data_IF_624733183684
#
_entry.id   IF_624733183684
#
_cell.length_a   1.000
_cell.length_b   1.000
_cell.length_c   1.000
_cell.angle_alpha   90.00
_cell.angle_beta   90.00
_cell.angle_gamma   90.00
#
_symmetry.space_group_name_H-M   'P 1'
#
loop_
_entity.id
_entity.type
_entity.pdbx_description
1 polymer ?
#
# COMPACT_ATOMS: atom_id res chain seq x y z
N UNK A 1 -10.01 -1.17 -6.63
CA UNK A 1 -9.23 -2.25 -6.82
C UNK A 1 -7.66 -1.79 -7.10
N UNK A 2 -6.14 -2.15 -6.46
CA UNK A 2 -4.94 -2.07 -7.09
C UNK A 2 -4.43 -3.21 -7.15
N UNK A 3 -3.45 -3.19 -8.28
CA UNK A 3 -3.07 -4.13 -8.35
C UNK A 3 -1.71 -4.59 -8.02
N UNK A 4 -0.72 -5.56 -8.46
CA UNK A 4 0.81 -5.93 -7.95
C UNK A 4 1.15 -6.23 -9.29
N UNK A 5 2.64 -6.38 -9.16
CA UNK A 5 3.74 -6.54 -10.42
C UNK A 5 4.82 -7.23 -8.81
N UNK A 6 4.86 -8.86 -9.13
CA UNK A 6 6.23 -9.30 -8.36
C UNK A 6 7.05 -9.44 -9.59
N UNK A 7 8.78 -8.93 -9.27
CA UNK A 7 10.05 -9.09 -9.95
C UNK A 7 10.05 -11.08 -9.35
N UNK A 8 10.55 -11.33 -10.03
CA UNK A 8 10.87 -13.06 -9.82
C UNK A 8 11.54 -13.48 -8.47
N UNK A 9 10.29 -14.33 -7.16
CA UNK A 9 11.11 -14.78 -6.51
C UNK A 9 9.25 -15.53 -6.01
N UNK A 10 9.91 -16.97 -5.58
CA UNK A 10 8.82 -17.51 -5.15
C UNK A 10 8.11 -17.30 -4.05
N UNK A 11 6.72 -17.58 -3.71
CA UNK A 11 5.87 -17.34 -2.96
C UNK A 11 6.25 -17.49 -1.45
N UNK A 12 6.70 -16.54 -1.10
CA UNK A 12 7.17 -16.77 0.81
C UNK A 12 6.10 -17.42 1.70
N UNK A 13 6.64 -18.10 2.57
CA UNK A 13 5.10 -18.52 3.32
C UNK A 13 5.19 -17.18 4.55
N UNK A 14 3.68 -17.02 4.53
CA UNK A 14 3.75 -16.19 6.06
C UNK A 14 4.92 -16.43 7.67
N UNK A 15 5.25 -15.12 7.73
CA UNK A 15 6.86 -15.43 8.96
C UNK A 15 5.82 -15.42 9.94
N UNK A 16 6.19 -16.79 11.03
CA UNK A 16 6.32 -17.38 11.93
C UNK A 16 6.46 -15.91 13.20
N UNK A 17 5.62 -15.95 13.68
CA UNK A 17 5.73 -15.17 14.77
C UNK A 17 6.58 -15.27 15.96
N UNK A 18 7.61 -14.56 16.30
CA UNK A 18 8.76 -15.33 17.55
C UNK A 18 8.20 -14.28 18.51
N UNK A 19 7.58 -14.91 19.35
CA UNK A 19 7.60 -13.88 21.08
C UNK A 19 8.58 -13.67 21.67
N UNK A 20 9.02 -12.41 21.71
CA UNK A 20 10.02 -11.98 22.61
C UNK A 20 10.01 -12.25 24.46
N UNK A 21 10.49 -11.94 24.75
CA UNK A 21 10.24 -11.74 27.12
C UNK A 21 9.41 -11.02 27.09
N UNK A 22 9.26 -11.02 28.23
CA UNK A 22 8.27 -9.51 28.65
C UNK A 22 9.72 -9.19 29.84
N UNK A 23 9.91 -7.89 29.36
CA UNK A 23 10.62 -7.18 30.23
C UNK A 23 10.15 -6.43 31.53
N UNK A 24 10.79 -6.45 32.39
CA UNK A 24 10.51 -6.19 34.22
C UNK A 24 10.11 -4.52 34.16
N UNK A 25 9.04 -3.91 34.68
CA UNK A 25 8.82 -2.77 34.93
C UNK A 25 9.22 -2.32 36.43
N UNK A 26 10.44 -1.07 36.29
CA UNK A 26 10.82 -0.28 37.40
C UNK A 26 10.80 1.12 37.25
N UNK A 27 10.17 1.59 38.48
CA UNK A 27 9.72 2.53 38.69
C UNK A 27 10.88 4.13 38.40
N UNK A 28 10.20 5.31 38.17
CA UNK A 28 11.43 6.53 37.45
C UNK A 28 11.61 7.41 38.92
N UNK A 29 12.75 7.46 39.23
CA UNK A 29 13.47 8.13 39.84
C UNK A 29 14.32 9.37 39.50
N UNK A 30 13.93 10.54 39.77
CA UNK A 30 14.47 11.99 39.72
C UNK A 30 15.71 12.72 38.92
N UNK A 31 15.72 12.91 38.04
CA UNK A 31 15.88 13.69 36.55
C UNK A 31 15.34 15.17 35.88
N UNK A 32 14.89 16.27 37.28
CA UNK A 32 14.18 17.29 36.73
C UNK A 32 14.74 18.52 36.00
N UNK A 33 16.27 18.34 36.45
CA UNK A 33 17.31 19.76 36.39
C UNK A 33 18.46 20.07 35.46
N UNK A 34 17.69 19.02 34.31
CA UNK A 34 19.00 19.32 32.79
C UNK A 34 18.76 19.26 31.49
N UNK A 35 17.29 19.83 31.71
CA UNK A 35 16.71 20.28 30.19
C UNK A 35 16.78 21.53 29.73
N UNK A 36 17.17 22.58 30.04
CA UNK A 36 17.45 23.93 30.04
C UNK A 36 18.39 24.28 29.20
N UNK A 37 19.40 23.38 29.03
CA UNK A 37 20.97 23.65 28.64
C UNK A 37 21.09 22.84 27.29
N UNK A 38 20.20 22.21 26.33
CA UNK A 38 19.72 21.21 25.40
C UNK A 38 19.00 22.43 24.01
N UNK A 39 18.65 23.15 24.26
CA UNK A 39 17.40 23.70 23.52
C UNK A 39 18.13 24.63 22.54
N UNK A 40 19.51 24.55 22.51
CA UNK A 40 20.12 25.89 21.67
C UNK A 40 21.02 25.11 20.42
N UNK A 41 21.12 23.98 20.39
CA UNK A 41 21.95 23.31 18.77
C UNK A 41 20.90 22.27 18.54
N UNK A 42 19.75 22.66 17.82
CA UNK A 42 19.08 22.23 16.95
C UNK A 42 20.17 22.19 15.73
N UNK A 43 21.10 21.07 15.63
CA UNK A 43 21.47 20.77 14.49
C UNK A 43 20.49 20.57 13.73
N UNK A 44 20.41 20.90 12.47
CA UNK A 44 19.44 20.54 11.08
C UNK A 44 20.03 19.52 10.94
N UNK A 45 19.61 18.28 10.79
CA UNK A 45 19.63 17.09 11.01
C UNK A 45 18.93 17.01 9.55
N UNK A 46 19.85 17.04 8.26
CA UNK A 46 19.30 16.71 6.64
C UNK A 46 18.16 15.99 6.69
N UNK A 47 17.08 16.14 6.25
CA UNK A 47 16.10 15.47 6.37
C UNK A 47 16.19 13.98 5.43
N UNK A 48 15.97 12.82 5.74
CA UNK A 48 16.57 11.86 4.82
C UNK A 48 15.74 12.50 3.73
N UNK A 49 16.38 12.49 2.46
CA UNK A 49 15.88 12.54 1.44
C UNK A 49 14.71 11.67 0.49
N UNK A 50 13.68 11.94 0.69
CA UNK A 50 12.71 11.15 0.15
C UNK A 50 13.24 9.96 -0.84
N UNK A 51 13.03 8.69 -1.33
CA UNK A 51 13.34 7.71 -2.16
C UNK A 51 12.94 8.37 -3.14
N UNK A 52 13.09 7.92 -4.26
CA UNK A 52 12.71 8.67 -5.72
C UNK A 52 11.75 7.08 -6.15
N UNK A 53 10.52 7.72 -5.91
CA UNK A 53 9.95 6.51 -6.41
C UNK A 53 9.68 6.10 -7.92
N UNK A 54 10.61 4.74 -8.26
CA UNK A 54 10.38 4.43 -10.35
C UNK A 54 9.56 4.22 -10.04
N UNK A 55 8.76 4.76 -11.69
CA UNK A 55 7.61 4.03 -12.26
C UNK A 55 7.74 3.39 -13.57
N UNK A 56 7.04 2.25 -13.65
CA UNK A 56 6.91 1.33 -14.11
C UNK A 56 5.33 1.33 -14.60
N UNK A 57 5.48 0.83 -16.47
CA UNK A 57 4.57 0.68 -17.40
C UNK A 57 4.75 -0.91 -18.54
N UNK A 58 4.27 -1.54 -17.97
CA UNK A 58 4.41 -2.71 -19.21
C UNK A 58 3.60 -2.37 -20.49
N UNK A 59 4.33 -2.87 -21.65
CA UNK A 59 3.22 -2.92 -22.80
C UNK A 59 2.89 -4.42 -22.33
N UNK A 60 1.63 -4.25 -23.35
CA UNK A 60 0.58 -5.49 -23.65
C UNK A 60 0.52 -6.30 -24.65
N UNK A 61 0.95 -7.24 -24.73
CA UNK A 61 1.25 -7.95 -26.09
C UNK A 61 0.01 -7.47 -27.31
N UNK A 62 -1.24 -7.45 -26.59
CA UNK A 62 -2.82 -7.35 -27.55
C UNK A 62 -2.52 -5.81 -28.06
N UNK A 63 -1.12 -4.60 -27.47
CA UNK A 63 -1.13 -3.13 -27.92
C UNK A 63 -1.74 -2.67 -26.89
N UNK A 64 -0.86 -1.54 -26.29
CA UNK A 64 -1.20 -0.67 -25.36
C UNK A 64 -0.43 -0.70 -24.63
N UNK A 65 -0.65 -0.05 -23.44
CA UNK A 65 -0.01 0.00 -22.18
C UNK A 65 -0.73 -0.59 -21.33
N UNK A 66 -0.39 -1.57 -19.85
CA UNK A 66 -1.07 -1.56 -18.44
C UNK A 66 -0.86 -0.38 -18.19
N UNK A 67 -1.39 -0.96 -16.33
CA UNK A 67 -1.34 0.28 -15.74
C UNK A 67 0.23 0.77 -15.03
N UNK A 68 0.33 1.81 -15.10
CA UNK A 68 1.44 2.82 -13.92
C UNK A 68 1.84 2.61 -12.88
N UNK A 69 2.59 1.59 -12.35
CA UNK A 69 2.97 1.00 -11.01
C UNK A 69 4.13 1.63 -10.81
N UNK A 70 4.20 2.10 -9.05
CA UNK A 70 5.11 2.60 -8.14
C UNK A 70 5.88 1.41 -8.01
N UNK A 71 7.45 1.25 -7.87
CA UNK A 71 7.94 0.62 -7.11
C UNK A 71 8.34 0.92 -6.06
N UNK A 72 7.83 0.26 -4.71
CA UNK A 72 8.20 0.37 -3.68
C UNK A 72 9.61 0.11 -3.18
N UNK A 73 10.10 0.77 -2.07
CA UNK A 73 11.17 -0.27 -1.81
C UNK A 73 10.95 -1.46 -0.61
N UNK A 74 11.86 -2.14 -0.32
CA UNK A 74 11.63 -2.92 1.12
C UNK A 74 11.93 -2.47 2.25
N UNK A 75 10.96 -2.78 2.82
CA UNK A 75 11.00 -2.07 4.39
C UNK A 75 10.20 -2.70 5.80
N UNK A 76 10.71 -1.96 6.80
CA UNK A 76 9.73 -2.71 7.71
C UNK A 76 8.76 -1.15 8.15
N UNK A 77 7.41 -1.98 8.93
CA UNK A 77 6.56 -0.70 9.15
C UNK A 77 6.08 -1.59 9.84
N UNK A 78 4.97 -0.81 11.25
CA UNK A 78 4.12 -1.17 12.00
C UNK A 78 2.93 -1.57 11.76
N UNK A 79 2.24 -2.72 10.96
CA UNK A 79 0.94 -2.41 10.42
C UNK A 79 -0.37 -2.56 11.73
N UNK A 80 -1.07 -2.26 11.76
CA UNK A 80 -2.47 -1.88 12.44
C UNK A 80 -2.10 -0.94 13.25
N UNK A 81 -3.53 -0.66 14.13
CA UNK A 81 -3.53 0.72 14.55
C UNK A 81 -3.28 0.18 16.34
N UNK A 82 -3.16 0.89 17.35
CA UNK A 82 -2.60 1.58 18.63
C UNK A 82 -4.13 1.02 19.65
N UNK A 83 -3.95 0.27 21.13
CA UNK A 83 -4.53 -0.53 21.89
C UNK A 83 -5.80 1.30 22.05
N UNK A 84 -5.53 1.82 22.08
CA UNK A 84 -6.43 3.19 21.82
C UNK A 84 -7.34 3.15 20.74
N UNK A 85 -6.75 3.12 19.72
CA UNK A 85 -7.79 3.21 18.34
C UNK A 85 -9.47 2.86 18.28
N UNK A 86 -9.96 2.98 17.95
CA UNK A 86 -11.65 2.85 18.14
C UNK A 86 -11.57 1.34 17.15
N UNK A 87 -10.45 1.25 15.95
CA UNK A 87 -10.92 0.05 14.87
C UNK A 87 -10.35 -1.15 15.81
N UNK A 88 -11.12 -2.05 16.30
CA UNK A 88 -10.74 -3.39 17.08
C UNK A 88 -10.07 -4.38 15.98
N UNK A 89 -10.34 -4.56 14.68
CA UNK A 89 -10.44 -5.56 13.97
C UNK A 89 -8.77 -4.93 13.28
N UNK A 90 -7.75 -3.84 13.50
CA UNK A 90 -6.81 -3.46 13.19
C UNK A 90 -5.87 -3.67 14.22
N UNK A 91 -6.15 -4.11 15.81
CA UNK A 91 -5.16 -4.49 16.92
C UNK A 91 -4.72 -5.98 17.23
N UNK A 92 -3.76 -6.54 17.40
CA UNK A 92 -2.96 -5.25 17.57
C UNK A 92 -1.79 -5.29 16.63
N UNK A 93 -0.93 -3.68 16.99
CA UNK A 93 -0.35 -3.57 15.50
C UNK A 93 1.04 -4.43 16.04
N UNK A 94 1.91 -4.39 14.25
CA UNK A 94 2.55 -5.78 14.45
C UNK A 94 3.87 -5.14 13.88
N UNK A 95 5.15 -5.70 13.53
CA UNK A 95 6.15 -5.29 12.92
C UNK A 95 5.88 -6.40 11.87
N UNK A 96 6.39 -5.82 10.11
CA UNK A 96 6.16 -6.05 9.15
C UNK A 96 7.13 -6.01 8.30
N UNK A 97 7.50 -6.97 7.71
CA UNK A 97 9.20 -6.74 7.08
C UNK A 97 8.86 -7.13 5.58
N UNK A 98 8.08 -6.22 4.80
CA UNK A 98 8.27 -6.00 2.96
C UNK A 98 9.52 -6.32 2.34
N UNK A 99 9.30 -7.02 1.29
CA UNK A 99 10.40 -6.93 0.04
C UNK A 99 9.74 -5.78 -0.62
N UNK A 100 11.07 -5.78 -1.77
CA UNK A 100 10.61 -4.68 -2.80
C UNK A 100 9.48 -5.31 -3.48
N UNK A 101 8.36 -4.23 -3.78
CA UNK A 101 7.06 -4.61 -4.85
C UNK A 101 7.00 -3.75 -5.83
N UNK A 102 5.90 -3.57 -6.52
CA UNK A 102 5.33 -2.38 -7.41
C UNK A 102 3.73 -2.51 -6.65
N UNK A 103 3.28 -1.64 -7.12
CA UNK A 103 1.63 -1.10 -6.81
C UNK A 103 1.31 -0.02 -7.72
N UNK A 104 -0.15 -0.44 -7.99
CA UNK A 104 -0.72 0.65 -9.04
C UNK A 104 -0.73 1.61 -8.46
N UNK A 105 -0.73 2.80 -9.05
CA UNK A 105 -0.30 4.25 -8.55
C UNK A 105 -2.14 4.80 -8.52
N UNK A 106 -3.12 4.17 -8.91
CA UNK A 106 -4.59 4.52 -9.30
C UNK A 106 -4.90 3.19 -8.65
N UNK A 107 -6.18 3.69 -8.88
CA UNK A 107 -7.13 2.49 -9.09
C UNK A 107 -7.11 1.78 -10.24
N UNK A 108 -7.72 0.60 -10.64
CA UNK A 108 -7.93 -0.10 -12.10
C UNK A 108 -9.19 0.95 -12.81
N UNK A 109 -8.81 1.52 -14.15
CA UNK A 109 -9.71 1.97 -13.82
C UNK A 109 -11.20 1.78 -15.19
N UNK A 110 -12.21 2.12 -15.63
CA UNK A 110 -13.42 1.59 -16.34
C UNK A 110 -12.24 0.96 -18.14
N UNK A 111 -11.60 2.09 -18.17
CA UNK A 111 -10.97 1.87 -19.44
C UNK A 111 -9.59 0.66 -20.09
N UNK A 112 -9.23 0.49 -18.40
CA UNK A 112 -8.25 -0.24 -18.46
C UNK A 112 -9.35 -1.85 -18.66
N UNK A 113 -10.19 -2.16 -17.48
CA UNK A 113 -10.97 -3.31 -17.60
C UNK A 113 -12.05 -3.71 -18.82
N UNK A 114 -12.03 -2.42 -19.40
CA UNK A 114 -12.89 -2.57 -20.68
C UNK A 114 -12.00 -3.12 -21.65
N UNK A 115 -11.04 -2.95 -21.85
CA UNK A 115 -9.19 -3.99 -22.66
C UNK A 115 -10.02 -5.44 -22.39
N UNK A 116 -9.81 -5.44 -20.79
CA UNK A 116 -9.89 -6.81 -20.57
C UNK A 116 -10.79 -7.49 -21.41
N UNK A 117 -12.29 -7.05 -20.89
CA UNK A 117 -13.40 -7.84 -20.89
C UNK A 117 -13.74 -8.05 -22.73
N UNK A 118 -13.16 -6.72 -22.74
CA UNK A 118 -13.59 -6.88 -24.60
C UNK A 118 -11.94 -8.03 -25.83
N UNK A 119 -11.30 -8.58 -24.69
CA UNK A 119 -10.44 -9.81 -24.81
C UNK A 119 -10.84 -10.88 -24.61
N UNK A 120 -10.92 -11.04 -23.55
CA UNK A 120 -11.42 -12.38 -22.46
C UNK A 120 -13.06 -12.85 -22.93
N UNK A 121 -13.70 -11.87 -23.30
CA UNK A 121 -15.27 -11.74 -23.39
C UNK A 121 -16.05 -11.68 -21.80
N UNK A 122 -17.30 -11.49 -21.61
CA UNK A 122 -17.86 -11.46 -20.60
C UNK A 122 -18.41 -10.37 -20.12
N UNK A 123 -18.85 -10.01 -19.25
CA UNK A 123 -20.04 -8.44 -19.08
C UNK A 123 -19.20 -7.31 -18.41
N UNK A 124 -19.50 -6.03 -19.09
CA UNK A 124 -19.18 -4.67 -19.20
C UNK A 124 -19.80 -4.35 -18.09
N UNK A 125 -18.88 -3.91 -16.68
CA UNK A 125 -19.44 -3.59 -15.24
C UNK A 125 -20.13 -2.16 -15.66
N UNK A 126 -21.43 -2.17 -14.77
CA UNK A 126 -22.13 -0.98 -15.22
C UNK A 126 -21.97 0.29 -14.19
N UNK A 127 -22.14 1.07 -14.73
CA UNK A 127 -21.13 2.30 -13.97
C UNK A 127 -21.70 3.32 -13.25
N UNK A 128 -23.17 2.80 -13.37
CA UNK A 128 -24.14 3.49 -12.29
C UNK A 128 -24.39 5.19 -12.71
N UNK A 129 -24.46 5.37 -13.78
CA UNK A 129 -24.13 7.26 -14.32
C UNK A 129 -22.83 7.74 -13.66
N UNK A 130 -21.78 6.75 -13.00
CA UNK A 130 -20.87 7.51 -12.75
C UNK A 130 -19.86 8.13 -13.46
N UNK A 131 -19.72 7.46 -15.01
CA UNK A 131 -19.01 7.25 -16.00
C UNK A 131 -17.90 6.56 -16.09
N UNK A 132 -17.40 6.38 -17.46
CA UNK A 132 -16.16 5.28 -17.60
C UNK A 132 -14.77 6.03 -17.86
N UNK A 133 -14.27 5.58 -18.65
CA UNK A 133 -12.51 5.85 -19.09
C UNK A 133 -12.22 5.96 -18.03
N UNK A 134 -11.08 7.03 -17.20
CA UNK A 134 -10.51 7.33 -16.46
C UNK A 134 -10.91 6.90 -14.89
N UNK A 135 -11.94 7.14 -14.83
CA UNK A 135 -12.57 6.77 -13.16
C UNK A 135 -12.60 5.13 -13.15
N UNK A 136 -12.14 5.29 -11.87
CA UNK A 136 -12.15 3.72 -10.98
C UNK A 136 -13.28 3.03 -11.65
N UNK A 137 -12.84 1.22 -11.85
CA UNK A 137 -14.02 0.40 -12.34
C UNK A 137 -14.62 0.18 -10.83
N UNK A 138 -16.09 0.07 -11.39
CA UNK A 138 -16.59 -0.43 -9.49
C UNK A 138 -17.83 -1.78 -10.43
N UNK A 139 -18.30 -2.12 -9.92
CA UNK A 139 -19.43 -3.68 -9.77
C UNK A 139 -18.58 -4.39 -10.34
N UNK A 140 -17.33 -4.86 -10.02
CA UNK A 140 -16.28 -6.05 -9.88
C UNK A 140 -16.25 -6.75 -8.39
N UNK A 141 -16.52 -7.83 -8.65
CA UNK A 141 -15.91 -8.70 -7.34
C UNK A 141 -14.73 -8.90 -7.56
N UNK A 142 -14.16 -9.94 -6.19
CA UNK A 142 -12.75 -9.96 -6.07
C UNK A 142 -12.35 -10.97 -7.03
N UNK A 143 -13.42 -11.92 -7.41
CA UNK A 143 -12.85 -12.60 -8.40
C UNK A 143 -12.71 -12.32 -9.79
N UNK A 144 -13.34 -11.03 -10.27
CA UNK A 144 -13.18 -10.45 -11.21
C UNK A 144 -11.71 -9.64 -11.21
N UNK A 145 -11.64 -9.16 -10.26
CA UNK A 145 -10.40 -8.49 -10.10
C UNK A 145 -9.11 -9.17 -10.16
N UNK A 146 -9.26 -10.62 -9.49
CA UNK A 146 -8.01 -11.73 -9.87
C UNK A 146 -7.85 -12.02 -10.86
N UNK A 147 -9.05 -12.28 -11.98
CA UNK A 147 -9.21 -12.68 -13.30
C UNK A 147 -8.09 -11.70 -14.02
N UNK A 148 -9.08 -9.89 -14.16
CA UNK A 148 -8.00 -9.37 -14.19
C UNK A 148 -6.47 -9.08 -14.59
N UNK A 149 -6.22 -9.57 -13.02
CA UNK A 149 -4.74 -9.76 -12.77
C UNK A 149 -3.78 -11.01 -13.67
N UNK A 150 -4.65 -11.97 -13.37
CA UNK A 150 -4.11 -13.14 -14.12
C UNK A 150 -4.04 -12.71 -15.43
N UNK A 151 -4.90 -11.86 -16.37
CA UNK A 151 -5.07 -11.72 -18.08
C UNK A 151 -3.63 -10.92 -17.92
N UNK A 152 -3.16 -9.46 -17.16
CA UNK A 152 -2.17 -8.63 -17.44
C UNK A 152 -1.20 -9.19 -16.88
N UNK A 153 -1.02 -10.83 -16.23
CA UNK A 153 0.30 -11.56 -16.23
C UNK A 153 0.24 -12.25 -17.08
N UNK A 154 -0.90 -12.74 -18.35
CA UNK A 154 -0.36 -12.99 -19.53
C UNK A 154 0.01 -12.22 -20.39
N UNK A 155 -0.25 -10.53 -20.38
CA UNK A 155 -0.70 -9.48 -21.46
C UNK A 155 1.16 -9.49 -20.93
N UNK A 156 1.58 -9.40 -20.05
CA UNK A 156 2.64 -8.75 -19.68
C UNK A 156 3.93 -9.70 -19.65
N UNK A 157 3.68 -10.56 -19.07
CA UNK A 157 4.78 -11.87 -18.82
C UNK A 157 5.72 -11.53 -17.30
N UNK A 158 4.79 -10.73 -16.82
CA UNK A 158 4.80 -10.26 -14.76
C UNK A 158 4.11 -10.41 -14.25
N UNK A 159 4.05 -11.20 -13.31
CA UNK A 159 3.04 -11.37 -12.27
C UNK A 159 2.94 -10.18 -11.64
N UNK A 160 1.09 -10.15 -11.72
CA UNK A 160 0.38 -9.39 -11.50
C UNK A 160 -0.40 -9.99 -10.82
N UNK A 161 -0.77 -9.66 -9.06
CA UNK A 161 -1.63 -10.19 -8.58
C UNK A 161 -2.73 -8.87 -7.92
N UNK A 162 -3.86 -9.14 -6.85
CA UNK A 162 -3.95 -7.98 -5.55
C UNK A 162 -3.01 -8.38 -4.60
N UNK A 163 -3.09 -7.03 -4.18
CA UNK A 163 -2.28 -6.46 -2.87
C UNK A 163 -2.51 -7.75 -1.59
N UNK A 164 -1.30 -7.71 -0.82
CA UNK A 164 -2.06 -8.48 0.42
C UNK A 164 -2.44 -7.08 1.70
N UNK A 165 -3.01 -7.37 2.68
CA UNK A 165 -3.10 -6.38 3.56
C UNK A 165 -1.98 -5.35 3.82
N UNK A 166 -0.78 -6.17 4.01
CA UNK A 166 -0.03 -5.65 4.56
C UNK A 166 0.81 -4.80 3.11
N UNK A 167 0.69 -5.22 2.20
CA UNK A 167 1.42 -4.64 0.87
C UNK A 167 0.57 -2.94 0.94
N UNK A 168 -0.93 -3.05 1.17
CA UNK A 168 -1.73 -2.28 0.93
C UNK A 168 -1.49 -1.20 1.92
N UNK A 169 -1.57 -1.32 3.18
CA UNK A 169 -1.58 -0.55 4.04
C UNK A 169 0.47 0.17 4.40
N UNK A 170 1.03 -0.37 3.93
CA UNK A 170 2.73 0.08 3.70
C UNK A 170 2.45 1.31 3.16
N UNK A 171 1.87 1.08 1.57
CA UNK A 171 1.85 1.55 0.47
C UNK A 171 1.30 2.97 1.09
N UNK A 172 -0.18 2.91 1.45
CA UNK A 172 -1.18 3.83 1.80
C UNK A 172 -0.01 4.60 3.23
N UNK A 173 0.14 4.03 3.68
CA UNK A 173 1.11 4.90 5.20
C UNK A 173 2.14 5.97 4.50
N UNK A 174 2.83 5.84 3.33
CA UNK A 174 4.09 6.23 2.49
C UNK A 174 5.33 6.61 3.82
N UNK A 175 5.41 5.77 4.67
CA UNK A 175 6.40 5.70 6.03
C UNK A 175 6.04 7.15 6.77
N UNK A 176 4.87 7.31 6.86
CA UNK A 176 3.68 8.11 8.25
C UNK A 176 3.89 7.00 9.61
N UNK A 177 3.63 7.20 10.44
CA UNK A 177 3.13 6.71 11.74
C UNK A 177 1.96 6.87 12.06
N UNK A 178 0.90 7.83 11.90
CA UNK A 178 0.02 8.79 12.10
C UNK A 178 -0.98 8.12 11.28
N UNK A 179 -2.42 8.23 11.94
CA UNK A 179 -3.81 7.82 11.30
C UNK A 179 -3.82 7.34 9.73
N UNK A 180 -3.24 8.74 9.22
CA UNK A 180 -3.67 9.22 7.99
C UNK A 180 -2.31 9.81 7.19
N UNK A 181 -1.91 9.76 6.28
CA UNK A 181 -0.86 9.82 5.51
C UNK A 181 -0.36 11.59 5.25
N UNK A 182 -1.39 12.13 5.86
CA UNK A 182 -1.43 13.39 6.09
C UNK A 182 -1.38 13.85 7.29
N UNK A 183 -1.46 13.42 8.98
CA UNK A 183 -1.33 13.50 9.97
C UNK A 183 -2.96 13.00 11.02
N UNK A 184 -2.88 13.57 12.04
CA UNK A 184 -3.89 12.94 12.81
C UNK A 184 -4.96 12.95 12.73
N UNK A 185 -5.90 14.07 12.15
CA UNK A 185 -6.85 14.66 12.20
C UNK A 185 -7.51 13.91 11.01
N UNK A 186 -8.75 13.83 10.66
CA UNK A 186 -9.87 13.31 9.22
C UNK A 186 -9.62 14.92 8.38
N UNK A 187 -9.66 14.94 6.76
CA UNK A 187 -9.39 16.11 6.63
C UNK A 187 -10.30 15.71 4.90
N UNK A 188 -11.12 15.97 5.57
CA UNK A 188 -12.43 16.00 4.24
C UNK A 188 -11.67 16.48 2.23
N UNK A 189 -11.06 17.47 2.67
CA UNK A 189 -10.14 17.51 1.15
C UNK A 189 -8.77 16.64 0.95
N UNK A 190 -8.36 15.39 1.73
CA UNK A 190 -7.23 14.60 1.30
C UNK A 190 -7.79 13.58 1.32
N UNK A 191 -9.07 12.89 1.31
CA UNK A 191 -9.47 11.34 0.57
C UNK A 191 -10.89 11.41 0.61
N UNK A 192 -11.42 10.67 -0.41
CA UNK A 192 -13.05 10.44 -0.39
C UNK A 192 -13.33 9.02 0.41
N UNK A 193 -13.60 9.39 1.60
CA UNK A 193 -13.81 8.51 2.26
C UNK A 193 -15.52 8.44 2.93
#
# INVERSE_FOLDING_TARGET
>A
VFLFLFGGGEPQQEPRVSQLPRANLQQPTEQAAERDAVEKAVVETPEPAQPVIEIIQDALKSGGKGPKMAMLPAGKFTQGSSASSPAFDERPPRDVILPRFAISITEVTFADYDLFVKQVGGSVPADQGWGRNRRPVINVSWDDARAYAAWLSDQTGHQYRLPSESEWEYAARAGSVTPYWWGWKPDHGRANC
#
